data_IF_555874737656
#
_entry.id   IF_555874737656
#
_cell.length_a   1.000
_cell.length_b   1.000
_cell.length_c   1.000
_cell.angle_alpha   90.00
_cell.angle_beta   90.00
_cell.angle_gamma   90.00
#
_symmetry.space_group_name_H-M   'P 1'
#
loop_
_entity.id
_entity.type
_entity.pdbx_description
1 polymer ?
#
# COMPACT_ATOMS: atom_id res chain seq x y z
N UNK A 1 -4.04 -16.18 7.36
CA UNK A 1 -3.35 -15.05 6.84
C UNK A 1 -3.04 -15.45 4.88
N UNK A 2 -1.97 -16.24 5.03
CA UNK A 2 -1.18 -16.84 3.63
C UNK A 2 -2.28 -17.62 2.49
N UNK A 3 -3.07 -18.23 3.11
CA UNK A 3 -4.27 -18.62 1.98
C UNK A 3 -4.92 -17.58 1.78
N UNK A 4 -5.61 -16.80 3.11
CA UNK A 4 -6.76 -15.80 2.37
C UNK A 4 -6.42 -14.64 1.14
N UNK A 5 -5.00 -14.64 1.29
CA UNK A 5 -4.00 -13.81 0.16
C UNK A 5 -3.86 -14.51 -1.31
N UNK A 6 -3.74 -15.84 -0.98
CA UNK A 6 -4.06 -16.39 -2.12
C UNK A 6 -5.11 -16.91 -2.83
N UNK A 7 -6.41 -17.07 -1.96
CA UNK A 7 -7.44 -16.96 -2.64
C UNK A 7 -7.76 -15.36 -2.89
N UNK A 8 -7.72 -14.78 -3.04
CA UNK A 8 -7.67 -13.08 -3.12
C UNK A 8 -6.82 -13.13 -4.86
N UNK A 9 -5.77 -13.41 -4.61
CA UNK A 9 -4.93 -13.29 -6.01
C UNK A 9 -5.68 -14.39 -7.49
N UNK A 10 -5.77 -15.53 -6.90
CA UNK A 10 -6.35 -16.10 -7.54
C UNK A 10 -8.30 -15.39 -8.33
N UNK A 11 -8.60 -15.11 -7.25
CA UNK A 11 -9.75 -14.49 -7.50
C UNK A 11 -9.70 -12.84 -8.39
N UNK A 12 -8.25 -12.27 -8.26
CA UNK A 12 -8.40 -11.03 -9.24
C UNK A 12 -8.05 -11.80 -10.04
N UNK A 13 -7.11 -12.63 -10.39
CA UNK A 13 -6.24 -13.07 -11.60
C UNK A 13 -7.51 -13.75 -12.67
N UNK A 14 -8.25 -14.67 -12.18
CA UNK A 14 -9.70 -14.92 -12.86
C UNK A 14 -10.56 -13.68 -13.65
N UNK A 15 -11.05 -12.56 -12.81
CA UNK A 15 -11.49 -11.73 -13.02
C UNK A 15 -10.52 -10.83 -14.47
N UNK A 16 -9.36 -10.78 -13.88
CA UNK A 16 -8.18 -10.17 -14.65
C UNK A 16 -8.45 -10.73 -16.54
N UNK A 17 -8.44 -12.11 -16.40
CA UNK A 17 -8.84 -12.57 -17.68
C UNK A 17 -10.10 -12.37 -18.56
N UNK A 18 -11.18 -12.73 -17.50
CA UNK A 18 -12.34 -12.30 -18.36
C UNK A 18 -12.64 -10.84 -18.71
N UNK A 19 -12.10 -9.82 -17.75
CA UNK A 19 -12.00 -8.70 -18.75
C UNK A 19 -11.08 -8.04 -19.29
N UNK A 20 -10.05 -8.89 -19.73
CA UNK A 20 -9.22 -8.92 -21.10
C UNK A 20 -9.84 -9.78 -22.65
N UNK A 21 -10.53 -11.28 -22.39
CA UNK A 21 -11.34 -11.06 -22.61
C UNK A 21 -12.45 -10.84 -23.37
N UNK A 22 -13.27 -10.06 -23.02
CA UNK A 22 -14.28 -8.73 -22.65
C UNK A 22 -13.43 -7.35 -23.87
N UNK A 23 -12.57 -7.19 -23.40
CA UNK A 23 -11.99 -6.22 -23.85
C UNK A 23 -11.44 -6.69 -25.42
N UNK A 24 -10.94 -7.74 -25.66
CA UNK A 24 -10.49 -8.25 -27.04
C UNK A 24 -11.61 -8.39 -27.82
N UNK A 25 -12.63 -8.50 -27.22
CA UNK A 25 -14.33 -9.00 -28.37
C UNK A 25 -14.38 -7.51 -28.54
N UNK A 26 -14.80 -6.23 -27.44
CA UNK A 26 -15.06 -5.18 -28.13
C UNK A 26 -14.11 -4.34 -28.88
N UNK A 27 -13.02 -4.85 -28.54
CA UNK A 27 -11.77 -3.87 -30.00
C UNK A 27 -12.32 -4.90 -31.50
N UNK A 28 -12.05 -6.28 -31.53
CA UNK A 28 -13.09 -6.81 -32.49
C UNK A 28 -14.04 -6.47 -32.97
N UNK A 29 -15.27 -5.95 -32.10
CA UNK A 29 -16.67 -5.02 -33.11
C UNK A 29 -16.15 -3.62 -32.66
N UNK A 30 -15.41 -2.96 -32.75
CA UNK A 30 -15.06 -2.05 -32.46
C UNK A 30 -15.85 -1.08 -32.06
N UNK A 31 -16.26 -1.57 -30.67
CA UNK A 31 -16.77 -1.19 -29.36
C UNK A 31 -16.18 -0.60 -28.60
N UNK A 32 -15.32 0.53 -29.06
CA UNK A 32 -14.44 1.99 -28.25
C UNK A 32 -14.88 2.31 -26.80
N UNK A 33 -16.55 2.01 -27.50
CA UNK A 33 -17.14 2.76 -25.46
C UNK A 33 -17.14 1.56 -24.54
N UNK A 34 -17.24 0.58 -24.82
CA UNK A 34 -16.98 -0.54 -23.78
C UNK A 34 -15.91 -0.99 -23.83
N UNK A 35 -15.24 -0.98 -24.96
CA UNK A 35 -13.38 -1.22 -24.43
C UNK A 35 -12.58 -0.12 -23.88
N UNK A 36 -13.55 0.58 -23.52
CA UNK A 36 -12.71 1.93 -22.87
C UNK A 36 -12.96 1.39 -21.16
N UNK A 37 -14.17 1.32 -20.98
CA UNK A 37 -14.69 0.32 -19.66
C UNK A 37 -14.36 -0.72 -19.42
N UNK A 38 -14.04 -1.61 -19.94
CA UNK A 38 -13.56 -2.94 -19.80
C UNK A 38 -11.46 -2.50 -19.36
N UNK A 39 -11.29 -1.53 -20.48
CA UNK A 39 -9.76 -1.00 -19.63
C UNK A 39 -9.69 -0.75 -18.52
N UNK A 40 -10.74 0.10 -18.21
CA UNK A 40 -10.77 1.03 -17.00
C UNK A 40 -10.53 -0.26 -15.71
N UNK A 41 -11.64 -1.14 -16.20
CA UNK A 41 -12.07 -2.44 -14.76
C UNK A 41 -10.41 -3.14 -14.92
N UNK A 42 -9.67 -3.05 -16.25
CA UNK A 42 -8.52 -4.10 -15.97
C UNK A 42 -7.32 -3.29 -15.39
N UNK A 43 -7.74 -1.91 -15.35
CA UNK A 43 -6.42 -0.90 -15.01
C UNK A 43 -6.85 -1.19 -13.42
N UNK A 44 -7.63 -0.93 -12.85
CA UNK A 44 -8.46 -1.53 -11.27
C UNK A 44 -7.81 -2.57 -10.63
N UNK A 45 -8.20 -3.72 -12.04
CA UNK A 45 -7.80 -5.07 -11.00
C UNK A 45 -6.31 -5.18 -11.30
N UNK A 46 -5.73 -4.46 -12.11
CA UNK A 46 -4.18 -4.93 -11.67
C UNK A 46 -2.87 -3.92 -10.77
N UNK A 47 -4.11 -3.18 -10.61
CA UNK A 47 -3.79 -1.73 -9.17
C UNK A 47 -3.48 -3.15 -7.79
N UNK A 48 -4.85 -3.70 -7.98
CA UNK A 48 -5.13 -4.71 -7.01
C UNK A 48 -4.10 -5.97 -6.92
N UNK A 49 -4.07 -6.63 -7.96
CA UNK A 49 -3.40 -7.66 -8.08
C UNK A 49 -1.53 -6.95 -7.52
N UNK A 50 -1.36 -5.75 -8.20
CA UNK A 50 -0.07 -5.46 -7.93
C UNK A 50 0.12 -4.90 -6.49
N UNK A 51 -0.89 -4.42 -5.47
CA UNK A 51 -0.59 -4.72 -3.90
C UNK A 51 -0.59 -5.63 -3.60
N UNK A 52 -1.51 -7.25 -3.98
CA UNK A 52 -1.80 -8.42 -3.84
C UNK A 52 -0.23 -9.38 -3.53
N UNK A 53 -0.04 -8.99 -4.92
CA UNK A 53 1.49 -9.96 -4.97
C UNK A 53 3.12 -9.23 -4.37
N UNK A 54 2.75 -7.55 -3.92
CA UNK A 54 4.05 -7.21 -3.51
C UNK A 54 4.04 -7.51 -1.85
N UNK A 55 2.52 -7.91 -1.36
CA UNK A 55 2.03 -8.28 0.25
C UNK A 55 3.04 -9.81 -0.04
N UNK A 56 2.55 -10.51 -0.57
CA UNK A 56 3.10 -11.17 -0.63
C UNK A 56 5.00 -11.42 -0.66
N UNK A 57 5.00 -10.80 -1.82
CA UNK A 57 6.61 -10.53 -1.98
C UNK A 57 6.71 -9.01 -1.97
N UNK A 58 7.51 -8.81 -0.79
CA UNK A 58 7.55 -6.85 -0.61
C UNK A 58 8.39 -6.36 -1.82
N UNK A 59 9.39 -7.35 -2.57
CA UNK A 59 10.15 -6.73 -3.68
C UNK A 59 9.19 -7.26 -5.19
N UNK A 60 8.58 -7.29 -5.17
CA UNK A 60 7.45 -7.48 -6.30
C UNK A 60 7.96 -6.88 -7.21
N UNK A 61 7.48 -5.52 -7.02
CA UNK A 61 7.75 -4.75 -8.30
C UNK A 61 8.60 -4.33 -8.78
N UNK A 62 9.94 -4.32 -7.94
CA UNK A 62 11.48 -4.23 -8.55
C UNK A 62 11.70 -5.55 -9.77
N UNK A 63 11.52 -6.67 -9.07
CA UNK A 63 11.66 -7.70 -9.60
C UNK A 63 10.36 -7.89 -11.11
N UNK A 64 9.33 -7.47 -11.36
CA UNK A 64 9.13 -6.81 -12.48
C UNK A 64 9.39 -6.22 -14.01
N UNK A 65 9.99 -5.07 -13.11
CA UNK A 65 10.37 -4.20 -13.29
C UNK A 65 12.06 -4.64 -14.16
N UNK A 66 12.82 -5.25 -13.25
CA UNK A 66 13.68 -5.71 -13.83
C UNK A 66 13.55 -6.49 -14.82
N UNK A 67 12.75 -7.52 -14.74
CA UNK A 67 12.60 -8.29 -15.80
C UNK A 67 12.22 -8.00 -17.43
N UNK A 68 11.17 -6.97 -17.19
CA UNK A 68 10.64 -6.17 -18.14
C UNK A 68 11.91 -5.22 -18.42
N UNK A 69 12.58 -4.64 -18.07
CA UNK A 69 13.85 -4.12 -18.43
C UNK A 69 14.69 -5.21 -19.79
N UNK A 70 15.19 -6.33 -18.59
CA UNK A 70 15.38 -7.54 -19.42
C UNK A 70 14.88 -8.00 -20.76
N UNK A 71 13.52 -8.24 -20.48
CA UNK A 71 13.17 -8.37 -22.05
C UNK A 71 13.51 -7.17 -23.26
N UNK A 72 13.04 -5.60 -22.87
CA UNK A 72 13.63 -4.37 -23.74
C UNK A 72 14.82 -4.52 -24.09
N UNK A 73 15.74 -5.26 -23.45
CA UNK A 73 17.95 -4.60 -23.70
C UNK A 73 17.95 -6.05 -24.54
N UNK A 74 17.09 -7.10 -24.21
CA UNK A 74 16.96 -8.33 -25.33
C UNK A 74 16.58 -8.15 -26.91
N UNK A 75 15.02 -7.31 -26.84
CA UNK A 75 14.81 -7.23 -27.86
C UNK A 75 15.78 -6.40 -28.36
N UNK A 76 16.14 -4.96 -27.74
CA UNK A 76 16.87 -3.99 -28.18
C UNK A 76 18.55 -4.83 -29.09
N UNK A 77 19.04 -6.00 -28.21
CA UNK A 77 20.42 -6.48 -28.63
C UNK A 77 19.89 -7.28 -30.32
N UNK A 78 18.81 -8.10 -29.89
CA UNK A 78 18.19 -8.42 -31.32
C UNK A 78 17.94 -7.64 -32.71
N UNK A 79 17.61 -6.71 -32.35
CA UNK A 79 17.45 -6.10 -33.34
C UNK A 79 18.69 -5.05 -33.77
N UNK A 80 19.68 -4.78 -32.67
CA UNK A 80 21.24 -4.10 -33.22
C UNK A 80 22.24 -5.48 -33.27
N UNK A 81 21.68 -6.79 -34.12
CA UNK A 81 23.06 -7.65 -34.49
C UNK A 81 24.43 -7.81 -34.95
N UNK A 82 24.25 -6.03 -35.46
CA UNK A 82 25.40 -5.65 -36.50
C UNK A 82 26.67 -4.16 -35.99
N UNK A 83 26.13 -4.00 -34.56
CA UNK A 83 26.45 -2.64 -33.99
C UNK A 83 27.57 -2.97 -33.13
N UNK A 84 28.43 -2.09 -33.06
CA UNK A 84 29.64 -1.96 -31.30
C UNK A 84 29.19 -2.12 -30.21
N UNK A 85 27.42 -1.87 -30.41
CA UNK A 85 26.55 -1.41 -28.81
C UNK A 85 26.32 -3.15 -27.88
N UNK A 86 26.34 -4.16 -28.71
CA UNK A 86 25.60 -5.16 -28.27
C UNK A 86 26.74 -5.56 -26.87
N UNK A 87 28.11 -5.51 -26.81
CA UNK A 87 28.74 -5.73 -25.81
C UNK A 87 27.87 -4.55 -24.54
N UNK A 88 27.59 -3.60 -24.99
CA UNK A 88 27.07 -2.98 -23.58
C UNK A 88 25.28 -3.29 -23.02
N UNK A 89 24.55 -3.96 -23.91
CA UNK A 89 23.32 -4.18 -23.66
C UNK A 89 23.56 -5.86 -22.69
N UNK A 90 24.66 -6.48 -23.53
CA UNK A 90 24.96 -7.82 -23.04
C UNK A 90 25.38 -7.51 -21.32
N UNK A 91 26.14 -6.61 -20.78
CA UNK A 91 26.89 -6.92 -19.77
C UNK A 91 25.98 -5.95 -18.29
N UNK A 92 24.67 -5.06 -19.65
CA UNK A 92 23.20 -4.90 -18.43
C UNK A 92 22.79 -5.61 -18.13
N UNK A 93 22.34 -6.75 -19.05
CA UNK A 93 21.33 -7.77 -18.52
C UNK A 93 22.14 -8.80 -17.90
N UNK A 94 23.60 -9.20 -17.90
CA UNK A 94 24.14 -9.68 -16.60
C UNK A 94 23.98 -9.01 -15.18
N UNK A 95 24.14 -7.88 -15.50
CA UNK A 95 24.07 -7.21 -14.01
C UNK A 95 22.50 -7.12 -13.41
N UNK A 96 21.53 -6.54 -14.18
CA UNK A 96 20.29 -7.03 -13.96
C UNK A 96 19.72 -8.49 -13.44
N UNK A 97 20.12 -9.37 -14.53
CA UNK A 97 19.85 -11.11 -13.52
C UNK A 97 20.64 -10.99 -12.35
N UNK A 98 22.02 -10.67 -12.30
CA UNK A 98 22.51 -10.83 -10.66
C UNK A 98 21.92 -9.97 -9.77
N UNK A 99 21.42 -8.74 -10.07
CA UNK A 99 20.39 -8.63 -9.01
C UNK A 99 18.97 -8.82 -8.76
N UNK A 100 18.57 -9.71 -9.48
CA UNK A 100 17.32 -10.27 -9.57
C UNK A 100 17.47 -11.91 -8.92
N UNK A 101 18.80 -12.20 -8.98
CA UNK A 101 19.25 -13.73 -8.34
C UNK A 101 19.67 -13.36 -7.04
N UNK A 102 19.87 -12.43 -6.82
CA UNK A 102 20.40 -11.87 -5.24
C UNK A 102 18.94 -11.61 -4.61
N UNK A 103 17.73 -11.12 -5.15
CA UNK A 103 16.62 -11.01 -4.52
C UNK A 103 15.79 -12.02 -4.52
N UNK A 104 16.24 -12.91 -4.96
CA UNK A 104 15.81 -13.91 -5.09
C UNK A 104 16.05 -15.16 -3.93
N UNK A 105 17.17 -15.24 -3.60
CA UNK A 105 17.72 -15.61 -2.95
C UNK A 105 17.66 -15.09 -1.61
N UNK A 106 16.87 -13.65 -1.45
CA UNK A 106 16.79 -12.62 0.18
C UNK A 106 15.06 -12.87 0.36
N UNK A 107 14.50 -13.67 -0.49
CA UNK A 107 13.00 -14.20 -0.66
C UNK A 107 13.12 -14.58 1.62
N UNK A 108 13.22 -13.82 2.21
CA UNK A 108 12.47 -13.78 3.87
C UNK A 108 11.48 -13.61 3.76
N UNK A 109 10.71 -14.19 3.94
CA UNK A 109 8.89 -14.27 4.70
C UNK A 109 9.01 -13.15 5.44
N UNK A 110 8.35 -12.23 5.12
CA UNK A 110 8.13 -11.03 6.79
C UNK A 110 7.20 -11.94 7.32
N UNK A 111 8.60 -11.97 8.81
CA UNK A 111 7.95 -12.96 9.85
C UNK A 111 6.50 -12.17 10.22
N UNK A 112 5.52 -12.47 10.38
CA UNK A 112 4.20 -11.18 11.00
C UNK A 112 4.70 -11.18 12.84
N UNK A 113 5.60 -10.64 13.21
CA UNK A 113 6.15 -10.55 14.49
C UNK A 113 5.88 -9.00 15.20
N UNK A 114 4.90 -8.12 14.09
CA UNK A 114 4.49 -6.54 15.22
C UNK A 114 3.24 -7.15 15.27
N UNK A 115 2.45 -7.50 16.13
CA UNK A 115 1.15 -7.04 17.51
C UNK A 115 1.16 -5.93 17.80
N UNK A 116 2.53 -5.13 17.67
CA UNK A 116 2.48 -3.47 18.31
C UNK A 116 1.63 -2.71 18.08
N UNK A 117 0.75 -2.48 17.28
CA UNK A 117 -0.44 -1.78 17.06
C UNK A 117 -1.81 -2.06 17.83
N UNK A 118 -1.65 -3.67 17.73
CA UNK A 118 -2.63 -4.09 18.65
C UNK A 118 -2.23 -3.85 19.83
N UNK A 119 -1.47 -4.49 20.35
CA UNK A 119 -0.81 -4.29 21.67
C UNK A 119 -0.89 -2.95 22.29
N UNK A 120 -0.58 -1.56 21.45
CA UNK A 120 -0.83 0.06 21.85
C UNK A 120 -2.58 -0.16 21.52
N UNK A 121 -3.19 -0.69 21.29
CA UNK A 121 -4.61 -0.52 21.45
C UNK A 121 -4.84 -1.00 22.63
N UNK A 122 -4.68 -2.45 22.87
CA UNK A 122 -5.21 -3.27 24.10
C UNK A 122 -4.58 -1.94 25.31
N UNK A 123 -3.14 -1.52 25.56
CA UNK A 123 -2.57 -0.74 26.80
C UNK A 123 -3.52 0.66 26.79
N UNK A 124 -3.94 1.09 25.39
CA UNK A 124 -4.61 2.18 25.34
C UNK A 124 -6.10 1.64 26.16
N UNK A 125 -6.84 0.66 25.39
CA UNK A 125 -8.22 0.54 26.25
C UNK A 125 -7.85 0.16 27.97
N UNK A 126 -7.00 -0.47 28.42
CA UNK A 126 -6.71 -1.00 29.66
C UNK A 126 -5.86 -0.15 30.27
N UNK A 127 -6.50 1.92 30.11
CA UNK A 127 -5.96 3.02 30.54
C UNK A 127 -4.37 2.90 30.69
N UNK A 128 -3.52 1.95 30.14
CA UNK A 128 -2.05 2.23 30.40
C UNK A 128 -1.05 3.11 29.81
N UNK A 129 -2.01 3.47 28.79
CA UNK A 129 -1.06 4.79 28.34
C UNK A 129 -2.48 5.68 27.61
N UNK A 130 -2.05 6.93 27.74
CA UNK A 130 -3.03 7.98 27.43
C UNK A 130 -3.67 7.99 25.81
N UNK A 131 -2.49 7.80 25.25
CA UNK A 131 -2.09 7.87 23.42
C UNK A 131 -1.01 7.01 22.96
N UNK A 132 -0.93 7.19 21.49
CA UNK A 132 0.16 6.56 20.96
C UNK A 132 0.17 7.56 19.06
N UNK A 133 1.32 7.72 18.82
CA UNK A 133 1.68 7.80 17.57
C UNK A 133 1.95 6.93 16.44
N UNK A 134 1.40 6.96 15.58
CA UNK A 134 1.58 5.57 14.56
C UNK A 134 2.74 7.10 13.61
N UNK A 135 3.83 6.77 13.17
CA UNK A 135 4.79 7.64 12.43
C UNK A 135 4.45 6.53 11.13
N UNK A 136 4.04 6.95 9.93
CA UNK A 136 3.16 6.11 8.65
C UNK A 136 5.11 6.57 7.81
N UNK A 137 5.25 7.94 7.86
CA UNK A 137 6.41 8.41 6.98
C UNK A 137 7.56 8.99 7.76
N UNK A 138 8.63 9.06 8.10
CA UNK A 138 9.74 10.29 8.91
C UNK A 138 10.08 11.37 7.73
N UNK A 139 10.77 11.04 6.32
CA UNK A 139 10.88 11.97 5.62
C UNK A 139 9.75 12.36 5.09
N UNK A 140 8.38 11.91 5.26
CA UNK A 140 7.40 12.92 4.65
C UNK A 140 6.76 13.56 6.21
N UNK A 141 7.01 12.98 7.51
CA UNK A 141 6.36 14.14 8.24
C UNK A 141 5.25 13.32 8.60
N UNK A 142 4.39 12.24 7.92
CA UNK A 142 3.18 11.58 7.57
C UNK A 142 2.87 10.77 9.07
N UNK A 143 2.35 10.88 10.37
CA UNK A 143 1.72 10.47 11.20
C UNK A 143 0.00 10.46 11.77
N UNK A 144 0.26 9.22 13.03
CA UNK A 144 -1.57 9.61 12.83
C UNK A 144 -1.38 9.17 14.29
N UNK A 145 -2.14 10.10 15.07
CA UNK A 145 -2.12 10.42 16.69
C UNK A 145 -3.60 9.45 17.45
N UNK A 146 -3.54 8.48 17.86
CA UNK A 146 -4.34 8.15 18.80
C UNK A 146 -4.84 8.12 20.21
N UNK A 147 -6.38 8.62 20.33
CA UNK A 147 -6.15 8.86 22.22
C UNK A 147 -7.45 8.39 22.33
N UNK A 148 -7.52 7.77 23.21
CA UNK A 148 -8.98 7.65 24.05
C UNK A 148 -9.73 8.19 25.07
N UNK A 149 -10.53 8.95 25.00
CA UNK A 149 -11.50 9.51 25.28
C UNK A 149 -12.97 8.73 25.72
N UNK A 150 -13.27 8.65 26.84
CA UNK A 150 -13.77 7.62 27.49
C UNK A 150 -13.95 5.94 27.00
N UNK A 151 -14.68 5.86 26.00
CA UNK A 151 -14.97 4.92 25.37
C UNK A 151 -14.73 5.22 23.96
N UNK A 152 -14.24 6.25 23.37
CA UNK A 152 -14.37 6.38 21.70
C UNK A 152 -12.46 6.84 21.48
N UNK A 153 -12.03 5.91 20.17
CA UNK A 153 -10.92 5.96 20.15
C UNK A 153 -11.28 7.32 18.78
N UNK A 154 -9.93 8.50 19.48
CA UNK A 154 -10.09 9.22 18.60
C UNK A 154 -8.57 9.19 18.00
N UNK A 155 -8.68 8.97 16.57
CA UNK A 155 -7.77 8.75 15.37
C UNK A 155 -8.16 10.66 14.24
N UNK A 156 -6.76 11.11 14.53
CA UNK A 156 -6.20 12.78 14.33
C UNK A 156 -4.81 11.88 13.28
N UNK A 157 -5.46 12.74 11.96
CA UNK A 157 -4.40 12.52 10.61
C UNK A 157 -4.23 14.48 11.03
N UNK A 158 -2.97 14.92 11.34
CA UNK A 158 -2.72 16.31 11.45
C UNK A 158 -2.16 17.10 9.96
N UNK A 159 -1.77 18.51 10.28
CA UNK A 159 -0.75 18.71 8.88
C UNK A 159 -1.67 18.87 7.84
N UNK A 160 -2.86 18.54 7.26
CA UNK A 160 -3.42 18.01 6.19
C UNK A 160 -3.36 19.41 5.47
N UNK A 161 -3.10 20.55 5.81
CA UNK A 161 -2.89 21.44 4.59
C UNK A 161 -1.68 21.38 3.68
N UNK A 162 -0.41 21.15 5.12
CA UNK A 162 0.92 20.94 4.64
C UNK A 162 0.93 19.93 3.55
N UNK A 163 0.09 18.36 3.75
CA UNK A 163 0.39 17.19 3.15
C UNK A 163 -0.40 17.14 1.49
N UNK A 164 -1.47 18.74 1.27
CA UNK A 164 -2.14 18.95 0.46
C UNK A 164 -1.14 19.80 -0.20
N UNK A 165 -0.01 20.75 0.24
CA UNK A 165 0.48 21.30 -0.83
C UNK A 165 1.87 20.28 -1.24
N UNK A 166 2.33 19.34 -0.23
CA UNK A 166 3.30 18.55 -0.62
C UNK A 166 2.99 17.54 -1.86
N UNK A 167 1.49 17.57 -1.96
CA UNK A 167 1.17 16.58 -2.56
C UNK A 167 0.78 15.14 -1.91
N UNK A 168 1.22 14.99 -0.83
CA UNK A 168 1.33 13.38 -0.22
C UNK A 168 -0.39 12.91 0.20
N UNK A 169 -0.83 14.05 -0.05
CA UNK A 169 -2.30 13.71 0.35
C UNK A 169 -3.39 14.15 -0.71
N UNK A 170 -3.04 13.68 -1.71
CA UNK A 170 -4.06 14.37 -2.59
C UNK A 170 -5.67 14.07 -2.66
N UNK A 171 -6.35 14.68 -3.50
CA UNK A 171 -7.84 14.49 -3.40
C UNK A 171 -8.51 13.20 -3.57
N UNK A 172 -7.78 12.10 -4.33
CA UNK A 172 -8.44 10.82 -4.20
C UNK A 172 -8.30 10.19 -3.05
N UNK A 173 -6.91 10.37 -2.02
CA UNK A 173 -6.49 9.60 -0.76
C UNK A 173 -7.56 10.36 0.31
N UNK A 174 -8.02 11.95 0.11
CA UNK A 174 -8.80 12.44 1.09
C UNK A 174 -10.38 11.85 0.86
N UNK A 175 -10.96 11.56 -0.36
CA UNK A 175 -12.23 10.61 -0.29
C UNK A 175 -12.13 9.27 0.15
N UNK A 176 -11.41 8.93 0.14
CA UNK A 176 -10.53 7.49 1.31
C UNK A 176 -11.10 7.44 2.20
N UNK A 177 -10.01 8.24 2.56
CA UNK A 177 -10.39 8.69 4.45
C UNK A 177 -11.56 9.10 4.73
N UNK A 178 -12.21 9.95 4.03
CA UNK A 178 -13.78 10.40 4.44
C UNK A 178 -14.63 9.31 4.62
N UNK A 179 -14.46 8.52 3.50
CA UNK A 179 -15.18 7.15 3.65
C UNK A 179 -14.99 6.39 4.65
N UNK A 180 -13.87 6.39 5.19
CA UNK A 180 -13.75 5.85 6.28
C UNK A 180 -13.97 6.33 7.80
N UNK A 181 -14.93 7.57 7.48
CA UNK A 181 -15.46 8.12 8.41
C UNK A 181 -14.40 9.15 9.34
N UNK A 182 -13.22 9.49 8.91
CA UNK A 182 -12.52 11.06 8.83
C UNK A 182 -13.14 12.40 8.60
N UNK A 183 -13.64 12.71 9.50
CA UNK A 183 -14.24 14.62 9.06
C UNK A 183 -13.11 15.67 9.13
N UNK A 184 -13.46 16.67 8.49
CA UNK A 184 -12.63 18.10 8.42
C UNK A 184 -12.88 18.59 9.84
N UNK A 185 -11.24 18.90 11.12
CA UNK A 185 -11.24 20.04 11.91
C UNK A 185 -10.32 21.04 11.73
N UNK A 186 -10.44 22.23 12.34
CA UNK A 186 -8.95 22.85 12.36
C UNK A 186 -9.06 23.37 10.77
N UNK A 187 -10.58 24.22 10.38
CA UNK A 187 -10.36 25.19 9.05
C UNK A 187 -10.07 24.27 7.98
N UNK A 188 -10.05 22.45 8.82
CA UNK A 188 -9.35 21.33 7.53
C UNK A 188 -8.26 21.23 7.42
N UNK A 189 -7.75 21.38 8.41
CA UNK A 189 -5.86 21.31 8.54
C UNK A 189 -5.76 19.68 9.56
N UNK A 190 -6.68 19.34 10.16
CA UNK A 190 -6.73 18.31 10.62
C UNK A 190 -8.07 17.28 10.30
N UNK A 191 -7.79 16.26 10.12
CA UNK A 191 -9.07 15.12 9.65
C UNK A 191 -9.12 14.01 11.07
N UNK A 192 -10.35 13.55 11.38
CA UNK A 192 -10.61 12.96 12.31
C UNK A 192 -11.38 11.94 12.58
N UNK A 193 -11.06 10.53 12.75
CA UNK A 193 -12.30 9.92 13.01
C UNK A 193 -12.43 9.27 14.49
N UNK A 194 -13.53 9.28 14.99
CA UNK A 194 -13.91 8.64 16.31
C UNK A 194 -14.86 7.40 15.82
N UNK A 195 -14.43 6.50 16.51
CA UNK A 195 -14.76 4.57 16.67
C UNK A 195 -14.83 4.62 18.31
N UNK A 196 -15.87 3.45 18.31
CA UNK A 196 -15.83 2.78 19.90
C UNK A 196 -14.24 2.11 19.80
N UNK A 197 -13.99 1.86 21.26
CA UNK A 197 -13.33 1.25 21.87
C UNK A 197 -12.99 0.93 23.43
N UNK A 198 -14.66 0.56 23.58
CA UNK A 198 -15.20 0.04 24.88
C UNK A 198 -14.52 -1.67 25.41
N UNK A 199 -14.50 -2.09 24.45
CA UNK A 199 -14.11 -3.53 24.88
C UNK A 199 -13.12 -4.38 23.80
N UNK A 200 -12.49 -5.21 23.96
CA UNK A 200 -11.39 -5.78 23.18
C UNK A 200 -12.04 -6.67 21.71
N UNK A 201 -13.45 -6.50 21.45
CA UNK A 201 -14.17 -6.80 20.38
C UNK A 201 -14.05 -5.55 19.67
N UNK A 202 -13.98 -4.23 20.18
CA UNK A 202 -13.71 -2.82 19.37
C UNK A 202 -12.05 -2.97 18.52
N UNK A 203 -11.43 -3.87 18.53
CA UNK A 203 -9.99 -3.76 18.20
C UNK A 203 -9.50 -4.27 17.28
N UNK A 204 -10.47 -5.17 16.69
CA UNK A 204 -10.28 -6.12 15.10
C UNK A 204 -10.65 -5.21 14.21
N UNK A 205 -12.06 -3.96 14.66
CA UNK A 205 -12.93 -3.15 13.51
C UNK A 205 -11.51 -1.87 13.62
N UNK A 206 -11.02 -1.37 14.53
CA UNK A 206 -9.76 -0.61 14.41
C UNK A 206 -8.83 -0.85 13.68
N UNK A 207 -7.92 -1.84 14.05
CA UNK A 207 -7.10 -2.93 13.69
C UNK A 207 -7.15 -2.58 11.66
N UNK A 208 -8.59 -3.31 11.29
CA UNK A 208 -9.27 -3.48 10.23
C UNK A 208 -8.93 -2.19 9.11
N UNK A 209 -9.60 -0.98 10.09
CA UNK A 209 -9.58 0.21 9.39
C UNK A 209 -8.13 1.09 9.14
N UNK A 210 -7.39 0.64 10.46
CA UNK A 210 -5.74 0.76 10.06
C UNK A 210 -4.92 -0.03 8.50
N UNK A 211 -5.39 -1.29 8.60
CA UNK A 211 -4.93 -1.86 8.00
C UNK A 211 -4.74 -1.70 6.49
N UNK A 212 -6.94 -1.01 6.05
CA UNK A 212 -7.60 -0.82 4.88
C UNK A 212 -6.54 1.14 4.60
N UNK A 213 -6.52 1.59 5.87
CA UNK A 213 -5.36 2.95 5.32
C UNK A 213 -4.05 2.61 4.77
N UNK A 214 -3.44 1.43 5.52
CA UNK A 214 -2.00 1.26 5.19
C UNK A 214 -1.82 0.41 3.96
N UNK A 215 -2.98 0.32 3.64
CA UNK A 215 -2.94 -0.97 2.11
C UNK A 215 -3.61 0.14 1.10
N UNK A 216 -5.22 0.68 1.06
CA UNK A 216 -5.50 2.20 0.32
C UNK A 216 -5.01 2.89 0.01
N UNK A 217 -4.17 3.76 1.16
CA UNK A 217 -3.84 5.11 1.20
C UNK A 217 -2.56 5.51 1.00
N UNK A 218 -1.86 4.97 2.14
CA UNK A 218 -0.18 4.77 2.05
C UNK A 218 0.09 3.30 1.44
N UNK A 219 0.85 3.54 -0.05
CA UNK A 219 0.86 2.38 -0.63
C UNK A 219 2.38 1.47 0.55
N UNK A 220 2.05 0.11 0.82
CA UNK A 220 2.87 -0.15 1.96
C UNK A 220 4.17 -0.34 1.97
N UNK A 221 5.03 -0.10 0.37
CA UNK A 221 6.39 -0.15 0.39
C UNK A 221 6.75 1.44 0.69
N UNK A 222 5.98 2.26 0.63
CA UNK A 222 6.36 3.76 1.69
C UNK A 222 6.47 3.79 3.16
N UNK A 223 6.63 2.68 4.04
CA UNK A 223 6.51 2.67 4.91
C UNK A 223 8.12 1.55 5.53
N UNK A 224 8.86 1.16 4.43
CA UNK A 224 10.14 0.42 5.13
C UNK A 224 11.14 1.58 5.56
N UNK A 225 12.02 0.78 6.82
CA UNK A 225 12.25 1.45 7.84
C UNK A 225 11.85 2.87 8.40
N UNK A 226 11.03 3.75 8.08
CA UNK A 226 10.41 4.78 8.69
C UNK A 226 9.70 4.77 9.66
N UNK A 227 8.90 3.25 9.65
CA UNK A 227 7.63 3.62 10.29
C UNK A 227 8.26 2.96 12.03
N UNK A 228 7.30 4.01 12.84
CA UNK A 228 7.34 3.68 14.03
C UNK A 228 6.49 3.92 15.34
N UNK A 229 6.73 3.67 16.74
CA UNK A 229 5.07 4.07 17.67
C UNK A 229 5.97 4.88 18.54
N UNK A 230 4.96 5.74 18.66
CA UNK A 230 5.84 6.43 20.38
C UNK A 230 4.59 6.58 20.72
N UNK A 231 4.80 6.08 22.30
CA UNK A 231 3.86 6.34 23.14
C UNK A 231 3.82 7.75 23.78
N UNK A 232 2.54 8.01 24.42
CA UNK A 232 2.17 9.26 25.42
C UNK A 232 2.54 8.77 27.10
N UNK A 233 2.96 9.09 27.99
CA UNK A 233 3.21 8.62 29.39
C UNK A 233 2.09 9.60 29.92
N UNK A 234 2.07 8.93 31.28
CA UNK A 234 0.89 9.90 31.99
C UNK A 234 1.93 10.76 32.98
N UNK A 235 2.34 12.11 32.95
CA UNK A 235 2.57 12.96 33.24
C UNK A 235 1.27 13.21 35.09
N UNK A 236 1.59 12.12 35.94
CA UNK A 236 0.88 11.99 36.86
C UNK A 236 1.60 13.45 37.80
N UNK A 237 0.58 14.80 37.46
CA UNK A 237 1.18 15.50 39.14
C UNK A 237 -0.20 15.24 40.10
#
# INVERSE_FOLDING_TARGET
>A
MRRKLNQLIVHYEAERRLLNEQLNECVEEFDHGMAHRFSKGLFLVNMQLQTLYNLRDHRHDEKVAALRHIESLEKFSQQERAGHRGGYYAAWIADERKKLAEWEAQVRLPRPQTTAVAEALHKLLHGRITGFTLTLSRAMGLYLTFRLARRTLIITLPEVRRHREHYHLPKKRRRVLQRLGFRRYDQGDKLISFRPLATDADIGPAMSMLSYMAFELFYFREFDQESYLSYFEFNAE
#
